data_IF_983048444078
#
_entry.id   IF_983048444078
#
_cell.length_a   1.000
_cell.length_b   1.000
_cell.length_c   1.000
_cell.angle_alpha   90.00
_cell.angle_beta   90.00
_cell.angle_gamma   90.00
#
_symmetry.space_group_name_H-M   'P 1'
#
loop_
_entity.id
_entity.type
_entity.pdbx_description
1 polymer ?
#
# COMPACT_ATOMS: atom_id res chain seq x y z
N UNK A 1 59.69 0.41 -21.84
CA UNK A 1 58.83 0.33 -20.83
C UNK A 1 57.49 0.19 -20.97
N UNK A 2 57.33 -0.81 -20.23
CA UNK A 2 55.75 -1.81 -20.07
C UNK A 2 54.47 -0.92 -20.51
N UNK A 3 53.57 -0.15 -20.73
CA UNK A 3 52.54 0.50 -20.60
C UNK A 3 51.55 0.24 -20.65
N UNK A 4 51.46 -1.11 -21.78
CA UNK A 4 50.28 -2.08 -21.70
C UNK A 4 50.46 -2.84 -20.45
N UNK A 5 51.43 -3.44 -19.75
CA UNK A 5 51.64 -4.00 -18.81
C UNK A 5 50.44 -3.22 -17.47
N UNK A 6 50.69 -1.96 -17.26
CA UNK A 6 50.13 -1.28 -16.24
C UNK A 6 48.92 -0.63 -16.61
N UNK A 7 48.56 -0.73 -17.58
CA UNK A 7 47.09 -0.49 -18.14
C UNK A 7 45.97 -1.37 -17.85
N UNK A 8 46.26 -3.16 -18.32
CA UNK A 8 45.82 -4.36 -17.54
C UNK A 8 45.66 -4.68 -16.53
N UNK A 9 46.58 -4.10 -15.55
CA UNK A 9 46.63 -4.05 -14.24
C UNK A 9 45.30 -3.28 -13.54
N UNK A 10 45.45 -2.12 -14.02
CA UNK A 10 44.39 -1.00 -13.70
C UNK A 10 43.17 -1.21 -14.22
N UNK A 11 42.95 -1.56 -15.20
CA UNK A 11 41.48 -2.36 -15.84
C UNK A 11 41.23 -3.30 -14.80
N UNK A 12 41.72 -4.68 -14.24
CA UNK A 12 41.70 -5.80 -13.20
C UNK A 12 41.28 -5.08 -12.29
N UNK A 13 42.08 -4.22 -11.85
CA UNK A 13 42.10 -3.38 -10.29
C UNK A 13 40.42 -2.58 -9.98
N UNK A 14 40.30 -2.37 -10.73
CA UNK A 14 39.04 -1.33 -10.99
C UNK A 14 37.55 -2.36 -11.52
N UNK A 15 37.94 -3.22 -12.50
CA UNK A 15 36.70 -4.55 -11.99
C UNK A 15 36.85 -5.08 -10.64
N UNK A 16 38.03 -5.33 -10.67
CA UNK A 16 37.79 -6.45 -8.74
C UNK A 16 37.33 -4.95 -7.89
N UNK A 17 37.56 -3.94 -7.63
CA UNK A 17 36.94 -3.01 -6.80
C UNK A 17 35.36 -2.25 -7.19
N UNK A 18 35.23 -2.85 -8.44
CA UNK A 18 33.22 -2.55 -9.10
C UNK A 18 32.76 -3.75 -8.54
N UNK A 19 33.55 -4.99 -8.20
CA UNK A 19 32.73 -6.26 -8.05
C UNK A 19 32.76 -6.18 -6.22
N UNK A 20 33.17 -5.24 -5.39
CA UNK A 20 32.48 -5.18 -4.53
C UNK A 20 31.79 -4.17 -3.50
N UNK A 21 31.39 -3.72 -4.30
CA UNK A 21 30.54 -2.52 -4.36
C UNK A 21 28.71 -3.19 -4.67
N UNK A 22 29.21 -4.68 -5.14
CA UNK A 22 27.29 -5.11 -4.21
C UNK A 22 27.09 -5.51 -3.14
N UNK A 23 27.79 -6.05 -2.50
CA UNK A 23 28.00 -6.33 -0.50
C UNK A 23 27.57 -5.60 -0.01
N UNK A 24 27.98 -4.03 0.21
CA UNK A 24 27.49 -3.21 0.91
C UNK A 24 25.87 -2.59 0.57
N UNK A 25 25.45 -2.93 -0.46
CA UNK A 25 23.92 -3.12 -0.83
C UNK A 25 23.01 -3.80 -0.22
N UNK A 26 23.60 -5.11 0.64
CA UNK A 26 22.40 -6.09 1.16
C UNK A 26 21.81 -5.52 2.87
N UNK A 27 20.98 -4.46 2.46
CA UNK A 27 20.53 -3.75 3.48
C UNK A 27 19.41 -4.80 3.77
N UNK A 28 19.37 -5.09 5.61
CA UNK A 28 18.33 -6.14 6.44
C UNK A 28 17.54 -5.04 5.89
N UNK A 29 16.45 -6.07 5.70
CA UNK A 29 15.27 -5.64 4.61
C UNK A 29 13.81 -5.45 5.81
N UNK A 30 13.40 -4.19 5.64
CA UNK A 30 12.70 -3.55 7.08
C UNK A 30 11.33 -3.50 5.86
N UNK A 31 9.86 -3.69 6.56
CA UNK A 31 8.76 -3.63 5.63
C UNK A 31 7.89 -3.68 6.91
N UNK A 32 7.11 -2.12 7.02
CA UNK A 32 6.64 -1.54 7.45
C UNK A 32 5.17 -1.86 6.73
N UNK A 33 4.07 -2.56 7.77
CA UNK A 33 2.40 -3.25 7.26
C UNK A 33 1.72 -2.44 7.89
N UNK A 34 1.03 -1.42 7.31
CA UNK A 34 -0.39 -0.91 7.80
C UNK A 34 -1.64 -1.55 7.40
N UNK A 35 -2.81 -1.57 8.69
CA UNK A 35 -3.94 -2.27 8.08
C UNK A 35 -5.01 -1.50 8.35
N UNK A 36 -5.96 -1.43 7.69
CA UNK A 36 -7.23 -0.53 8.50
C UNK A 36 -8.35 -2.15 7.86
N UNK A 37 -9.16 -2.20 9.05
CA UNK A 37 -10.21 -3.07 9.05
C UNK A 37 -11.78 -2.98 9.33
N UNK A 38 -12.62 -3.28 8.96
CA UNK A 38 -13.80 -3.09 9.76
C UNK A 38 -14.18 -1.35 9.68
N UNK A 39 -14.29 -0.89 8.83
CA UNK A 39 -14.32 0.42 8.89
C UNK A 39 -16.16 0.54 9.19
N UNK A 40 -16.66 -0.24 7.75
CA UNK A 40 -18.19 -0.25 8.56
C UNK A 40 -18.78 0.76 8.03
N UNK A 41 -18.10 1.77 6.77
CA UNK A 41 -19.10 3.18 6.66
C UNK A 41 -18.16 4.14 7.60
N UNK A 42 -17.66 4.28 8.57
CA UNK A 42 -17.25 5.43 9.31
C UNK A 42 -15.98 5.99 8.99
N UNK A 43 -16.46 6.69 7.89
CA UNK A 43 -15.50 7.36 7.16
C UNK A 43 -14.95 8.31 7.66
N UNK A 44 -16.00 9.43 8.61
CA UNK A 44 -15.69 10.28 9.15
C UNK A 44 -15.61 10.05 10.77
N UNK A 45 -14.50 11.46 11.29
CA UNK A 45 -14.27 11.36 12.46
C UNK A 45 -15.91 11.24 13.47
N UNK A 46 -15.59 10.05 14.79
CA UNK A 46 -16.95 10.05 15.49
C UNK A 46 -16.21 10.60 16.91
N UNK A 47 -16.77 11.73 17.24
CA UNK A 47 -16.28 12.50 18.83
C UNK A 47 -14.63 12.42 19.10
N UNK A 48 -14.13 12.93 18.10
CA UNK A 48 -12.53 13.17 18.25
C UNK A 48 -11.56 11.71 17.64
N UNK A 49 -12.31 10.82 17.39
CA UNK A 49 -11.93 9.29 17.13
C UNK A 49 -11.79 8.81 15.66
N UNK A 50 -10.77 8.10 15.27
CA UNK A 50 -11.42 7.75 13.63
C UNK A 50 -11.39 8.62 12.64
N UNK A 51 -12.29 8.10 11.37
CA UNK A 51 -11.96 8.32 10.25
C UNK A 51 -11.29 8.58 9.22
N UNK A 52 -11.42 8.68 7.75
CA UNK A 52 -10.22 8.23 6.96
C UNK A 52 -9.19 9.36 7.26
N UNK A 53 -9.31 10.40 6.94
CA UNK A 53 -8.76 11.91 6.80
C UNK A 53 -7.66 11.61 8.49
N UNK A 54 -8.16 11.29 9.52
CA UNK A 54 -7.22 11.02 10.56
C UNK A 54 -6.33 10.45 10.26
N UNK A 55 -6.79 8.99 9.60
CA UNK A 55 -5.81 7.86 9.07
C UNK A 55 -4.89 7.69 8.26
N UNK A 56 -5.38 8.57 7.45
CA UNK A 56 -4.47 9.05 6.03
C UNK A 56 -3.58 9.91 6.61
N UNK A 57 -3.26 10.98 7.20
CA UNK A 57 -2.44 11.76 8.10
C UNK A 57 -1.57 10.90 8.64
N UNK A 58 -1.87 9.79 9.23
CA UNK A 58 -0.76 8.62 9.81
C UNK A 58 -0.29 8.44 8.82
N UNK A 59 -0.59 7.60 7.70
CA UNK A 59 -0.06 6.43 6.66
C UNK A 59 0.36 7.39 6.37
N UNK A 60 0.29 8.83 5.66
CA UNK A 60 1.38 9.68 5.07
C UNK A 60 2.59 10.16 5.69
N UNK A 61 2.36 10.12 6.95
CA UNK A 61 3.49 10.21 8.06
C UNK A 61 4.46 9.26 8.13
N UNK A 62 4.12 8.32 7.88
CA UNK A 62 5.01 7.03 7.86
C UNK A 62 5.38 7.01 6.67
N UNK A 63 4.79 6.72 5.21
CA UNK A 63 5.31 6.88 4.34
C UNK A 63 6.57 8.01 4.39
N UNK A 64 6.61 9.11 4.57
CA UNK A 64 7.59 9.90 4.90
C UNK A 64 8.88 9.68 5.69
N UNK A 65 8.06 8.75 6.84
CA UNK A 65 9.42 8.24 7.87
C UNK A 65 10.48 7.51 7.00
N UNK A 66 9.74 6.29 6.26
CA UNK A 66 10.05 5.26 6.10
C UNK A 66 9.60 5.19 4.50
N UNK A 67 10.23 5.65 3.54
CA UNK A 67 10.16 6.00 2.05
C UNK A 67 10.34 4.88 0.89
N UNK A 68 9.28 4.09 0.66
CA UNK A 68 9.47 2.85 -0.06
C UNK A 68 9.78 1.64 0.81
N UNK A 69 9.49 1.62 2.02
CA UNK A 69 9.27 0.65 3.13
C UNK A 69 7.88 0.89 3.82
N UNK A 70 6.81 1.28 3.33
CA UNK A 70 5.45 1.47 4.04
C UNK A 70 4.65 0.78 2.85
N UNK A 71 3.47 -0.61 3.40
CA UNK A 71 2.30 -0.64 2.63
C UNK A 71 0.98 -0.81 3.28
N UNK A 72 0.16 -0.42 2.88
CA UNK A 72 -0.50 -0.12 3.18
C UNK A 72 -2.33 -0.94 2.78
N UNK A 73 -2.80 -2.21 3.48
CA UNK A 73 -3.55 -3.26 3.53
C UNK A 73 -4.74 -2.61 3.73
N UNK A 74 -5.89 -2.68 3.33
CA UNK A 74 -7.45 -2.25 3.32
C UNK A 74 -7.70 -3.82 3.34
N UNK A 75 -8.65 -4.76 4.64
CA UNK A 75 -8.78 -5.36 5.03
C UNK A 75 -10.38 -5.92 5.13
N UNK A 76 -10.90 -6.19 4.02
CA UNK A 76 -12.37 -5.96 4.34
C UNK A 76 -13.60 -5.21 5.42
N UNK A 77 -14.89 -5.54 5.36
CA UNK A 77 -15.86 -4.97 5.48
C UNK A 77 -15.43 -3.48 6.21
N UNK A 78 -15.33 -2.90 5.14
CA UNK A 78 -15.49 -1.04 4.39
C UNK A 78 -16.97 -0.64 4.14
N UNK A 79 -17.33 -1.51 3.60
CA UNK A 79 -18.91 -1.41 2.88
C UNK A 79 -20.24 -1.23 3.73
N UNK A 80 -20.57 -0.89 4.84
CA UNK A 80 -21.74 -1.12 5.80
C UNK A 80 -22.53 0.08 6.32
N UNK A 81 -23.95 0.72 6.56
CA UNK A 81 -23.80 1.40 6.59
C UNK A 81 -24.63 2.69 5.78
N UNK A 82 -25.16 3.61 6.08
CA UNK A 82 -26.27 4.69 5.46
C UNK A 82 -25.30 4.82 4.15
N UNK A 83 -24.25 5.57 3.73
CA UNK A 83 -23.50 5.76 2.73
C UNK A 83 -23.26 5.28 1.89
N UNK A 84 -23.01 3.53 2.06
CA UNK A 84 -23.17 2.18 1.70
C UNK A 84 -24.38 2.01 0.91
N UNK A 85 -25.74 2.45 1.83
CA UNK A 85 -26.53 1.82 1.16
C UNK A 85 -27.53 2.72 0.36
N UNK A 86 -26.38 3.79 0.31
CA UNK A 86 -27.08 5.07 -0.85
C UNK A 86 -26.46 5.38 -2.15
N UNK A 87 -25.12 5.10 -2.32
CA UNK A 87 -23.72 5.20 -2.98
C UNK A 87 -22.88 3.86 -3.06
N UNK A 88 -23.29 2.86 -2.69
CA UNK A 88 -22.72 1.39 -3.10
C UNK A 88 -21.47 1.22 -3.30
N UNK A 89 -20.95 1.85 -1.92
CA UNK A 89 -19.25 1.73 -1.33
C UNK A 89 -18.51 2.88 -2.19
N UNK A 90 -18.96 3.85 -3.09
CA UNK A 90 -18.33 4.60 -3.29
C UNK A 90 -17.52 5.86 -2.84
N UNK A 91 -18.04 5.64 -1.84
CA UNK A 91 -18.03 6.84 -0.73
C UNK A 91 -16.49 6.00 0.10
N UNK A 92 -16.53 5.71 0.47
CA UNK A 92 -15.42 4.44 0.93
C UNK A 92 -14.43 4.33 -0.08
N UNK A 93 -14.74 3.87 -0.91
CA UNK A 93 -13.46 3.99 -1.90
C UNK A 93 -12.56 4.68 -1.89
N UNK A 94 -13.83 5.52 -2.42
CA UNK A 94 -12.76 6.96 -2.81
C UNK A 94 -11.79 7.67 -1.32
N UNK A 95 -12.41 7.30 -0.52
CA UNK A 95 -11.08 7.55 0.69
C UNK A 95 -10.34 6.84 0.68
N UNK A 96 -10.42 5.49 0.41
CA UNK A 96 -9.15 4.46 0.71
C UNK A 96 -8.04 4.68 -1.01
N UNK A 97 -9.12 4.91 -2.06
CA UNK A 97 -7.63 5.22 -3.38
C UNK A 97 -7.02 6.67 -2.54
N UNK A 98 -7.94 8.00 -2.13
CA UNK A 98 -6.59 9.14 -2.31
C UNK A 98 -5.89 8.85 -0.34
N UNK A 99 -6.19 7.47 0.20
CA UNK A 99 -4.87 7.21 0.99
C UNK A 99 -3.77 6.22 0.45
N UNK A 100 -4.05 5.47 -1.01
CA UNK A 100 -3.35 4.58 -1.85
C UNK A 100 -3.43 3.62 -0.97
N UNK A 101 -4.57 2.79 -0.78
CA UNK A 101 -4.07 1.79 -0.47
C UNK A 101 -3.26 0.82 -1.60
N UNK A 102 -2.32 0.05 -0.95
CA UNK A 102 -1.33 -0.78 -1.57
C UNK A 102 -2.00 -2.21 -2.10
N UNK A 103 -3.22 -2.83 -1.44
CA UNK A 103 -3.95 -3.83 -1.58
C UNK A 103 -4.94 -3.92 -0.73
N UNK A 104 -6.31 -4.42 -1.40
CA UNK A 104 -7.45 -4.28 -0.43
C UNK A 104 -8.32 -6.22 -0.88
N UNK A 105 -8.63 -6.33 -0.14
CA UNK A 105 -9.89 -7.02 0.48
C UNK A 105 -10.91 -7.59 0.31
N UNK A 106 -11.58 -8.16 0.31
CA UNK A 106 -13.27 -8.36 0.76
C UNK A 106 -13.55 -9.13 2.22
N UNK A 107 -14.50 -8.31 3.12
CA UNK A 107 -15.27 -9.11 3.90
C UNK A 107 -16.64 -9.78 3.62
N UNK A 108 -17.23 -10.06 4.46
CA UNK A 108 -18.75 -10.75 4.44
C UNK A 108 -19.70 -9.13 3.99
N UNK A 109 -19.42 -8.46 4.92
CA UNK A 109 -20.21 -7.10 4.61
C UNK A 109 -20.58 -6.83 3.28
N UNK A 110 -19.00 -6.52 2.41
CA UNK A 110 -19.38 -6.33 0.57
C UNK A 110 -20.85 -6.76 0.12
N UNK A 111 -21.14 -7.91 0.55
CA UNK A 111 -22.14 -8.68 -0.08
C UNK A 111 -23.53 -8.36 0.05
N UNK A 112 -23.63 -7.67 1.64
CA UNK A 112 -24.72 -7.35 1.75
C UNK A 112 -26.34 -6.57 0.81
N UNK A 113 -26.10 -6.07 0.27
CA UNK A 113 -26.78 -5.28 -0.97
C UNK A 113 -26.76 -6.02 -2.26
N UNK A 114 -26.06 -7.33 -2.23
CA UNK A 114 -25.91 -8.51 -3.27
C UNK A 114 -25.20 -7.97 -4.64
N UNK A 115 -24.95 -8.97 -5.24
CA UNK A 115 -24.30 -8.91 -6.44
C UNK A 115 -23.71 -7.73 -7.13
N UNK A 116 -25.10 -7.08 -7.41
CA UNK A 116 -24.49 -6.08 -8.40
C UNK A 116 -24.25 -4.77 -7.41
N UNK A 117 -24.54 -4.89 -6.19
CA UNK A 117 -23.45 -3.54 -5.62
C UNK A 117 -22.12 -3.53 -4.86
N UNK A 118 -21.83 -5.19 -4.93
CA UNK A 118 -20.49 -5.96 -4.79
C UNK A 118 -19.50 -5.44 -5.56
N UNK A 119 -19.98 -6.10 -7.20
CA UNK A 119 -18.60 -5.55 -8.59
C UNK A 119 -19.29 -4.39 -8.88
N UNK A 120 -20.03 -3.03 -8.16
CA UNK A 120 -20.18 -1.48 -8.07
C UNK A 120 -19.17 -1.37 -7.65
N UNK A 121 -19.17 -1.48 -6.04
CA UNK A 121 -18.52 -0.87 -5.03
C UNK A 121 -16.88 -1.39 -5.21
N UNK A 122 -16.48 -2.90 -5.62
CA UNK A 122 -15.19 -3.19 -6.23
C UNK A 122 -14.91 -2.48 -7.40
N UNK A 123 -15.51 -2.12 -8.43
CA UNK A 123 -14.97 -1.27 -9.60
C UNK A 123 -14.98 -0.01 -9.33
N UNK A 124 -15.31 0.74 -8.23
CA UNK A 124 -14.23 1.64 -7.91
C UNK A 124 -13.06 1.73 -7.05
N UNK A 125 -12.06 0.58 -6.86
CA UNK A 125 -11.12 0.61 -6.37
C UNK A 125 -10.11 0.60 -7.41
N UNK A 126 -9.03 1.79 -6.61
CA UNK A 126 -7.52 2.48 -7.43
C UNK A 126 -6.83 1.02 -7.25
N UNK A 127 -7.01 0.29 -6.46
CA UNK A 127 -5.63 -0.81 -6.08
C UNK A 127 -6.50 -1.91 -6.48
N UNK A 128 -5.40 -3.34 -6.63
CA UNK A 128 -6.29 -5.00 -6.40
C UNK A 128 -6.48 -5.17 -5.12
N UNK A 129 -7.73 -5.81 -5.70
CA UNK A 129 -8.48 -6.53 -4.32
C UNK A 129 -8.18 -8.13 -4.80
N UNK A 130 -7.48 -8.98 -3.80
CA UNK A 130 -7.50 -10.19 -3.72
C UNK A 130 -8.39 -10.70 -2.86
N UNK A 131 -9.50 -12.00 -3.79
CA UNK A 131 -9.97 -13.08 -2.60
C UNK A 131 -9.53 -13.95 -3.45
N UNK A 132 -9.22 -14.80 -2.28
CA UNK A 132 -8.80 -16.54 -3.36
C UNK A 132 -9.28 -17.67 -2.43
N UNK A 133 -10.48 -17.45 -2.28
CA UNK A 133 -11.98 -18.45 -2.15
C UNK A 133 -13.04 -18.04 -1.93
#
# INVERSE_FOLDING_TARGET
>A
MNAKRYVGKGIIALLALLMLVPATFAADGKLTLLSLNDIHGRIYSEKDAGGLAKAATVVEKLRATDPGNVFFVQVGDIDEGPLFFYFHGKAEMTGLNAMKADVGTRGNHEFDLGKEAFFEATGYAEFPIVVSN
#
